data_IF_166316871805
#
_entry.id   IF_166316871805
#
_cell.length_a   1.000
_cell.length_b   1.000
_cell.length_c   1.000
_cell.angle_alpha   90.00
_cell.angle_beta   90.00
_cell.angle_gamma   90.00
#
_symmetry.space_group_name_H-M   'P 1'
#
loop_
_entity.id
_entity.type
_entity.pdbx_description
1 polymer ?
#
# COMPACT_ATOMS: atom_id res chain seq x y z
N UNK A 1 18.05 4.20 -21.16
CA UNK A 1 18.97 3.42 -19.78
C UNK A 1 18.18 2.35 -19.04
N UNK A 2 16.66 2.61 -18.95
CA UNK A 2 16.10 1.89 -18.39
C UNK A 2 15.87 0.73 -18.75
N UNK A 3 16.16 -0.09 -20.25
CA UNK A 3 15.95 -1.21 -20.86
C UNK A 3 16.97 -2.13 -20.65
N UNK A 4 17.95 -1.70 -20.66
CA UNK A 4 18.91 -2.42 -20.30
C UNK A 4 19.28 -2.90 -19.01
N UNK A 5 18.72 -2.48 -17.53
CA UNK A 5 18.03 -2.44 -16.12
C UNK A 5 16.61 -3.67 -16.76
N UNK A 6 15.77 -3.43 -17.45
CA UNK A 6 14.64 -4.70 -17.57
C UNK A 6 15.50 -5.97 -18.05
N UNK A 7 16.06 -5.87 -19.13
CA UNK A 7 16.40 -6.90 -19.81
C UNK A 7 17.73 -8.34 -18.44
N UNK A 8 18.44 -7.50 -17.76
CA UNK A 8 19.02 -8.08 -16.75
C UNK A 8 18.02 -8.58 -15.36
N UNK A 9 17.47 -9.87 -15.56
CA UNK A 9 16.62 -10.14 -14.44
C UNK A 9 17.43 -10.33 -13.25
N UNK A 10 18.76 -10.72 -13.12
CA UNK A 10 19.32 -10.46 -11.80
C UNK A 10 20.02 -9.08 -11.49
N UNK A 11 19.40 -7.83 -11.92
CA UNK A 11 19.99 -6.88 -11.49
C UNK A 11 18.33 -6.39 -10.91
N UNK A 12 17.70 -6.54 -11.38
CA UNK A 12 16.20 -5.97 -11.06
C UNK A 12 15.64 -6.75 -9.72
N UNK A 13 16.21 -8.03 -9.74
CA UNK A 13 16.34 -8.93 -7.92
C UNK A 13 17.31 -8.25 -6.92
N UNK A 14 18.22 -7.55 -7.34
CA UNK A 14 19.55 -6.95 -6.44
C UNK A 14 18.62 -5.43 -6.49
N UNK A 15 18.23 -4.94 -7.24
CA UNK A 15 18.01 -3.69 -6.67
C UNK A 15 16.25 -3.60 -5.91
N UNK A 16 15.13 -4.82 -6.45
CA UNK A 16 14.36 -4.75 -5.86
C UNK A 16 14.52 -5.53 -4.25
N UNK A 17 15.65 -6.01 -3.95
CA UNK A 17 16.43 -6.26 -2.48
C UNK A 17 17.00 -5.13 -1.50
N UNK A 18 17.37 -4.37 -2.32
CA UNK A 18 18.28 -3.02 -2.22
C UNK A 18 17.15 -1.79 -1.88
N UNK A 19 16.28 -2.00 -2.03
CA UNK A 19 15.03 -1.18 -2.10
C UNK A 19 14.15 -1.91 -0.87
N UNK A 20 13.98 -2.65 -1.14
CA UNK A 20 12.96 -3.79 0.45
C UNK A 20 13.87 -3.37 1.63
N UNK A 21 15.34 -3.63 1.64
CA UNK A 21 16.10 -2.99 2.70
C UNK A 21 15.81 -1.58 3.22
N UNK A 22 15.99 -1.01 2.43
CA UNK A 22 15.97 0.78 2.74
C UNK A 22 14.30 0.69 3.01
N UNK A 23 13.39 0.30 2.31
CA UNK A 23 11.66 0.54 2.80
C UNK A 23 11.99 -0.32 4.68
N UNK A 24 12.36 -0.75 4.94
CA UNK A 24 12.41 -1.87 6.10
C UNK A 24 12.82 -0.84 6.74
N UNK A 25 14.06 -0.27 6.71
CA UNK A 25 14.46 0.67 7.88
C UNK A 25 14.08 1.80 7.81
N UNK A 26 13.31 2.62 6.90
CA UNK A 26 12.42 3.52 6.80
C UNK A 26 11.11 3.32 7.76
N UNK A 27 10.65 1.90 7.73
CA UNK A 27 9.56 1.50 8.11
C UNK A 27 10.05 1.59 9.69
N UNK A 28 11.05 1.11 10.10
CA UNK A 28 11.49 0.91 11.24
C UNK A 28 11.79 2.59 12.08
N UNK A 29 12.45 3.44 11.63
CA UNK A 29 12.61 4.30 11.85
C UNK A 29 11.46 5.04 11.94
N UNK A 30 10.06 4.53 11.22
CA UNK A 30 8.76 5.67 11.22
C UNK A 30 8.25 5.06 12.48
N UNK A 31 8.51 3.90 13.64
CA UNK A 31 7.79 3.35 14.59
C UNK A 31 6.52 2.48 14.11
N UNK A 32 6.13 2.70 12.54
CA UNK A 32 4.86 1.60 12.03
C UNK A 32 5.45 0.19 12.53
N UNK A 33 6.42 -0.51 12.80
CA UNK A 33 6.83 -1.76 13.52
C UNK A 33 6.61 -2.13 14.37
N UNK A 34 6.03 -1.01 15.47
CA UNK A 34 5.70 -1.66 16.38
C UNK A 34 3.86 -1.78 16.75
N UNK A 35 3.57 -2.53 17.73
CA UNK A 35 1.96 -3.45 17.62
C UNK A 35 1.71 -2.10 18.22
N UNK A 36 2.44 -1.38 19.24
CA UNK A 36 1.56 -0.04 20.44
C UNK A 36 1.30 0.96 19.32
N UNK A 37 2.25 0.82 18.59
CA UNK A 37 1.58 2.17 17.66
C UNK A 37 0.71 1.96 17.10
N UNK A 38 0.25 0.66 16.27
CA UNK A 38 -0.35 0.61 15.50
C UNK A 38 -2.17 0.09 16.15
N UNK A 39 -1.68 -0.31 16.97
CA UNK A 39 -3.25 -0.32 18.23
C UNK A 39 -3.53 1.10 18.59
N UNK A 40 -2.79 1.31 18.71
CA UNK A 40 -2.85 3.33 19.10
C UNK A 40 -3.24 4.15 17.90
N UNK A 41 -3.00 3.88 16.70
CA UNK A 41 -3.91 4.52 15.71
C UNK A 41 -5.07 3.68 15.35
N UNK A 42 -5.21 2.74 15.66
CA UNK A 42 -6.46 1.86 15.45
C UNK A 42 -7.71 2.68 16.35
N UNK A 43 -7.08 2.56 17.93
CA UNK A 43 -7.97 3.59 19.06
C UNK A 43 -7.91 4.72 18.73
N UNK A 44 -7.25 5.36 17.39
CA UNK A 44 -7.30 7.11 17.50
C UNK A 44 -6.62 8.17 18.39
N UNK A 45 -5.77 7.35 19.05
CA UNK A 45 -5.14 8.23 20.26
C UNK A 45 -3.65 8.01 19.92
N UNK A 46 -3.16 7.65 18.59
CA UNK A 46 -1.76 8.44 17.77
C UNK A 46 -1.86 7.84 16.77
N UNK A 47 -1.82 9.21 16.30
CA UNK A 47 -1.80 9.82 14.60
C UNK A 47 -0.58 9.58 13.46
N UNK A 48 0.24 9.07 14.54
CA UNK A 48 1.85 9.22 13.47
C UNK A 48 1.88 8.57 12.01
N UNK A 49 0.85 7.13 12.55
CA UNK A 49 1.37 6.16 11.29
C UNK A 49 0.31 7.00 9.85
N UNK A 50 -0.53 7.54 10.29
CA UNK A 50 -1.16 8.04 9.35
C UNK A 50 -0.62 9.45 8.96
N UNK A 51 -0.13 10.07 9.29
CA UNK A 51 0.89 11.57 9.07
C UNK A 51 1.58 10.55 7.99
N UNK A 52 2.45 9.30 8.48
CA UNK A 52 3.91 8.74 7.37
C UNK A 52 2.99 8.67 6.83
N UNK A 53 1.86 7.94 6.46
CA UNK A 53 1.31 7.56 5.20
C UNK A 53 0.95 7.78 3.98
N UNK A 54 0.34 9.35 5.09
CA UNK A 54 0.09 10.51 3.85
C UNK A 54 1.17 11.44 2.84
N UNK A 55 2.04 11.25 3.98
CA UNK A 55 3.20 12.11 3.65
C UNK A 55 3.93 11.05 2.41
N UNK A 56 3.78 9.80 2.63
CA UNK A 56 4.52 8.61 1.77
C UNK A 56 3.83 8.56 0.33
N UNK A 57 2.53 8.87 0.47
CA UNK A 57 1.28 9.07 -0.48
C UNK A 57 1.44 10.06 -1.49
N UNK A 58 1.35 11.37 -0.86
CA UNK A 58 1.95 12.32 -1.36
C UNK A 58 3.09 13.07 -1.87
N UNK A 59 4.62 12.04 -1.44
CA UNK A 59 5.83 12.39 -2.20
C UNK A 59 5.84 10.85 -3.14
N UNK A 60 5.34 9.72 -3.22
CA UNK A 60 5.10 8.86 -4.15
C UNK A 60 4.52 9.41 -5.83
N UNK A 61 2.66 9.96 -5.41
CA UNK A 61 2.59 10.49 -6.26
C UNK A 61 2.79 11.59 -7.25
N UNK A 62 3.69 12.91 -6.54
CA UNK A 62 4.28 13.60 -7.07
C UNK A 62 5.35 13.30 -7.94
N UNK A 63 6.37 12.16 -7.55
CA UNK A 63 7.32 11.45 -7.78
C UNK A 63 7.26 10.65 -8.78
N UNK A 64 6.17 9.56 -8.70
CA UNK A 64 5.76 9.00 -10.13
C UNK A 64 5.08 9.57 -11.06
N UNK A 65 4.47 10.83 -10.59
CA UNK A 65 3.89 11.35 -11.93
C UNK A 65 5.31 12.29 -12.38
N UNK A 66 5.99 12.98 -11.65
CA UNK A 66 7.24 13.51 -12.28
C UNK A 66 7.89 12.63 -13.45
N UNK A 67 8.47 10.78 -13.00
CA UNK A 67 8.98 10.00 -13.93
C UNK A 67 8.22 9.66 -15.13
N UNK A 68 6.82 10.02 -14.62
CA UNK A 68 5.72 9.76 -15.75
C UNK A 68 6.24 10.82 -17.21
N UNK A 69 6.07 12.15 -16.69
CA UNK A 69 6.19 13.12 -17.49
C UNK A 69 7.90 13.33 -18.51
N UNK A 70 8.62 12.62 -17.62
CA UNK A 70 9.94 12.01 -18.31
C UNK A 70 9.90 10.59 -19.22
N UNK A 71 9.02 9.83 -18.79
CA UNK A 71 8.93 8.71 -19.72
C UNK A 71 9.55 7.72 -19.37
N UNK A 72 9.82 7.48 -18.38
CA UNK A 72 10.69 6.52 -17.52
C UNK A 72 9.82 5.30 -16.82
N UNK A 73 8.37 5.62 -16.46
CA UNK A 73 7.36 4.99 -16.19
C UNK A 73 6.29 5.02 -16.76
N UNK A 74 5.77 3.72 -16.77
CA UNK A 74 4.21 3.03 -17.31
C UNK A 74 3.25 2.72 -16.53
N UNK A 75 2.32 3.34 -15.87
CA UNK A 75 1.51 3.09 -15.35
C UNK A 75 0.57 1.79 -15.31
N UNK A 76 0.85 0.95 -14.75
CA UNK A 76 -0.14 -0.46 -14.57
C UNK A 76 -0.97 -0.28 -13.54
N UNK A 77 -2.43 0.45 -13.97
CA UNK A 77 -2.95 0.09 -12.46
C UNK A 77 -3.50 -1.14 -12.37
N UNK A 78 -3.89 -1.47 -11.49
CA UNK A 78 -5.12 -2.88 -11.26
C UNK A 78 -6.37 -2.50 -11.94
N UNK A 79 -6.90 -3.74 -12.01
CA UNK A 79 -8.25 -3.28 -12.59
C UNK A 79 -9.00 -3.52 -11.29
N UNK A 80 -10.42 -2.45 -10.88
CA UNK A 80 -10.57 -2.69 -10.15
C UNK A 80 -12.29 -3.30 -10.12
N UNK A 81 -12.43 -3.85 -9.56
CA UNK A 81 -13.77 -4.32 -8.93
C UNK A 81 -14.47 -4.00 -7.86
N UNK A 82 -15.66 -3.95 -7.48
CA UNK A 82 -16.52 -3.43 -6.51
C UNK A 82 -16.55 -4.48 -5.71
N UNK A 83 -16.87 -5.81 -6.35
CA UNK A 83 -16.63 -7.08 -5.59
C UNK A 83 -15.65 -7.37 -4.80
N UNK A 84 -14.32 -7.41 -6.02
CA UNK A 84 -13.22 -7.59 -5.01
C UNK A 84 -12.20 -6.69 -4.01
N UNK A 85 -12.68 -5.21 -4.17
CA UNK A 85 -12.69 -4.00 -3.28
C UNK A 85 -13.27 -4.11 -2.10
N UNK A 86 -14.27 -4.45 -2.33
CA UNK A 86 -15.08 -4.33 -0.96
C UNK A 86 -15.15 -5.19 0.11
N UNK A 87 -15.16 -6.67 -0.99
CA UNK A 87 -15.26 -7.75 0.28
C UNK A 87 -13.81 -8.18 0.90
N UNK A 88 -13.17 -7.75 -0.12
CA UNK A 88 -11.30 -7.77 -0.03
C UNK A 88 -10.98 -6.89 1.00
N UNK A 89 -11.79 -5.69 1.17
CA UNK A 89 -11.18 -4.65 1.90
C UNK A 89 -12.01 -4.88 3.29
N UNK A 90 -12.78 -5.56 3.47
CA UNK A 90 -13.78 -6.05 4.55
C UNK A 90 -12.60 -6.92 5.52
N UNK A 91 -12.70 -8.28 4.77
CA UNK A 91 -11.50 -9.06 5.20
C UNK A 91 -10.47 -8.52 5.67
N UNK A 92 -9.59 -8.12 4.98
CA UNK A 92 -8.53 -7.80 5.48
C UNK A 92 -8.64 -6.19 6.47
N UNK A 93 -9.42 -6.05 6.85
CA UNK A 93 -9.86 -4.77 7.49
C UNK A 93 -10.43 -5.72 8.97
N UNK A 94 -10.62 -6.40 9.00
CA UNK A 94 -11.25 -7.73 9.80
C UNK A 94 -10.00 -7.92 10.43
N UNK A 95 -9.08 -8.86 9.70
CA UNK A 95 -7.35 -9.09 9.88
C UNK A 95 -6.75 -8.35 10.42
N UNK A 96 -6.93 -6.71 10.19
CA UNK A 96 -5.70 -5.63 10.48
C UNK A 96 -6.70 -5.87 11.64
N UNK A 97 -7.58 -5.49 12.32
CA UNK A 97 -8.32 -5.40 13.37
C UNK A 97 -7.32 -6.16 14.58
N UNK A 98 -7.76 -7.63 14.45
CA UNK A 98 -7.61 -8.64 14.88
C UNK A 98 -5.94 -8.73 15.40
N UNK A 99 -5.25 -8.42 14.22
CA UNK A 99 -3.74 -9.05 14.49
C UNK A 99 -2.92 -7.33 14.69
N UNK A 100 -3.61 -6.49 14.38
CA UNK A 100 -2.72 -5.23 14.55
C UNK A 100 -1.47 -4.85 13.58
N UNK A 101 -1.66 -5.41 12.72
CA UNK A 101 -0.62 -5.82 11.51
C UNK A 101 -0.76 -5.73 10.10
N UNK A 102 -0.18 -4.98 8.96
CA UNK A 102 -0.69 -5.06 8.04
C UNK A 102 0.72 -5.76 7.55
N UNK A 103 0.47 -6.35 6.13
CA UNK A 103 1.71 -7.26 5.39
C UNK A 103 2.88 -6.75 5.61
N UNK A 104 3.30 -4.94 4.99
CA UNK A 104 4.25 -4.86 4.82
C UNK A 104 5.17 -4.52 6.75
N UNK A 105 4.17 -4.18 7.66
CA UNK A 105 4.47 -4.05 8.87
C UNK A 105 4.99 -4.84 9.18
N UNK A 106 3.85 -6.23 9.31
CA UNK A 106 4.07 -7.84 9.57
C UNK A 106 5.55 -8.09 9.45
N UNK A 107 6.25 -7.47 8.00
CA UNK A 107 7.60 -8.14 7.78
C UNK A 107 8.48 -7.28 8.63
N UNK A 108 8.51 -5.91 8.49
CA UNK A 108 9.02 -5.60 9.53
C UNK A 108 9.59 -5.32 10.90
N UNK A 109 7.94 -6.19 11.66
CA UNK A 109 7.98 -6.35 12.86
C UNK A 109 8.72 -7.98 13.19
N UNK A 110 8.39 -8.28 12.21
CA UNK A 110 9.48 -9.75 12.78
C UNK A 110 10.87 -9.63 12.61
N UNK A 111 11.56 -8.50 11.65
CA UNK A 111 12.83 -8.59 11.75
C UNK A 111 12.76 -7.64 12.68
N UNK A 112 12.17 -7.24 13.97
CA UNK A 112 12.78 -6.48 15.27
C UNK A 112 12.25 -7.71 16.32
N UNK A 113 12.01 -9.25 16.24
CA UNK A 113 11.89 -9.98 16.83
C UNK A 113 10.67 -9.85 17.64
N UNK A 114 9.61 -9.11 17.13
CA UNK A 114 7.57 -9.94 17.59
C UNK A 114 7.41 -11.21 17.15
N UNK A 115 7.44 -11.65 17.94
CA UNK A 115 6.99 -13.43 17.92
C UNK A 115 5.91 -13.22 17.59
N UNK A 116 4.71 -12.54 17.72
CA UNK A 116 3.49 -12.45 17.40
C UNK A 116 3.37 -12.39 15.88
N UNK A 117 3.86 -11.44 15.55
CA UNK A 117 4.42 -11.20 13.62
C UNK A 117 4.45 -12.17 13.30
N UNK A 118 5.71 -12.91 13.43
CA UNK A 118 6.05 -14.61 13.09
C UNK A 118 5.54 -15.28 13.39
N UNK A 119 4.99 -15.59 13.89
CA UNK A 119 3.78 -17.06 14.12
C UNK A 119 2.64 -16.64 14.07
N UNK A 120 1.99 -15.68 14.12
CA UNK A 120 0.51 -15.68 13.99
C UNK A 120 0.47 -14.74 12.61
N UNK A 121 1.05 -13.79 12.33
CA UNK A 121 1.55 -12.71 11.18
C UNK A 121 1.64 -13.26 9.99
N UNK A 122 2.88 -13.85 10.04
CA UNK A 122 3.53 -14.58 8.32
C UNK A 122 2.56 -15.86 8.12
N UNK A 123 2.66 -16.59 9.51
CA UNK A 123 1.75 -18.32 8.93
C UNK A 123 0.57 -17.84 8.47
N UNK A 124 -0.11 -17.20 9.26
CA UNK A 124 -1.55 -16.59 8.74
C UNK A 124 -1.55 -16.04 7.21
N UNK A 125 -0.59 -14.64 7.10
CA UNK A 125 -0.46 -14.49 5.58
C UNK A 125 -0.03 -15.95 5.00
N UNK A 126 0.56 -16.38 4.82
CA UNK A 126 1.14 -17.63 3.67
C UNK A 126 -0.33 -18.63 3.59
N UNK A 127 -0.66 -19.02 4.81
CA UNK A 127 -1.94 -19.66 4.37
C UNK A 127 -3.31 -19.25 4.52
N UNK A 128 -3.49 -17.86 4.31
CA UNK A 128 -4.64 -17.22 3.61
C UNK A 128 -4.12 -16.74 2.38
N UNK A 129 -3.57 -16.39 1.94
CA UNK A 129 -2.79 -16.37 0.48
C UNK A 129 -2.80 -17.59 0.03
N UNK A 130 -2.60 -18.77 0.41
CA UNK A 130 -2.28 -19.65 -0.23
C UNK A 130 -3.72 -19.97 -0.92
N UNK A 131 -4.70 -20.77 0.61
CA UNK A 131 -6.23 -20.70 0.55
C UNK A 131 -6.89 -19.75 -0.50
N UNK A 132 -6.17 -18.21 -0.67
CA UNK A 132 -7.22 -17.39 -1.37
C UNK A 132 -6.92 -17.84 -3.11
N UNK A 133 -5.22 -18.55 -3.30
CA UNK A 133 -4.47 -18.30 -4.44
C UNK A 133 -5.67 -19.96 -5.04
N UNK A 134 -5.99 -20.88 -4.10
CA UNK A 134 -6.48 -21.86 -4.51
C UNK A 134 -8.04 -21.99 -4.48
N UNK A 135 -8.60 -20.75 -4.07
CA UNK A 135 -10.07 -20.81 -3.95
C UNK A 135 -10.30 -19.86 -5.27
N UNK A 136 -9.25 -18.55 -5.75
CA UNK A 136 -8.97 -18.07 -6.56
C UNK A 136 -9.94 -18.42 -7.95
N UNK A 137 -9.55 -19.44 -8.45
CA UNK A 137 -10.48 -19.80 -9.60
C UNK A 137 -11.82 -20.02 -9.53
N UNK A 138 -12.41 -20.25 -8.69
CA UNK A 138 -13.28 -20.34 -8.28
C UNK A 138 -14.79 -19.43 -8.29
N UNK A 139 -13.75 -18.17 -7.02
CA UNK A 139 -14.13 -16.77 -7.11
C UNK A 139 -14.12 -16.16 -8.13
N UNK A 140 -13.02 -15.99 -8.91
CA UNK A 140 -13.02 -15.12 -10.26
C UNK A 140 -14.08 -15.22 -11.42
N UNK A 141 -14.86 -16.72 -11.00
CA UNK A 141 -15.92 -16.79 -11.99
C UNK A 141 -17.39 -16.73 -11.54
N UNK A 142 -17.62 -15.55 -10.55
CA UNK A 142 -18.64 -15.82 -9.77
C UNK A 142 -18.60 -14.02 -8.75
N UNK A 143 -18.16 -14.03 -7.50
CA UNK A 143 -18.01 -12.99 -6.74
C UNK A 143 -16.88 -11.69 -7.48
N UNK A 144 -15.83 -12.00 -7.91
CA UNK A 144 -15.26 -11.09 -8.22
C UNK A 144 -14.96 -10.32 -9.00
N UNK A 145 -16.16 -10.57 -10.64
CA UNK A 145 -16.47 -10.17 -11.71
C UNK A 145 -17.63 -9.38 -11.58
N UNK A 146 -18.97 -9.12 -10.35
CA UNK A 146 -19.69 -8.43 -9.92
C UNK A 146 -19.15 -7.10 -9.79
N UNK A 147 -19.39 -6.40 -10.91
CA UNK A 147 -19.36 -4.51 -10.51
C UNK A 147 -17.92 -4.47 -11.10
N UNK A 148 -17.55 -5.22 -11.94
CA UNK A 148 -15.88 -4.89 -12.35
C UNK A 148 -15.85 -3.32 -13.10
N UNK A 149 -14.84 -2.57 -12.88
CA UNK A 149 -15.03 -1.19 -12.93
C UNK A 149 -13.65 -1.32 -14.12
N UNK A 150 -13.42 -2.62 -14.62
CA UNK A 150 -11.79 -2.00 -15.67
C UNK A 150 -10.99 -1.34 -14.81
N UNK A 151 -9.95 -1.00 -16.19
CA UNK A 151 -9.08 -0.30 -15.50
C UNK A 151 -9.31 1.55 -15.31
N UNK A 152 -10.46 1.63 -14.80
CA UNK A 152 -11.02 3.08 -14.53
C UNK A 152 -10.41 3.74 -13.11
N UNK A 153 -8.71 4.51 -13.22
CA UNK A 153 -8.39 5.73 -12.97
C UNK A 153 -8.68 7.12 -12.09
N UNK A 154 -8.89 7.23 -11.52
CA UNK A 154 -9.38 9.33 -11.49
C UNK A 154 -9.88 9.82 -12.36
N UNK A 155 -8.63 9.82 -12.93
CA UNK A 155 -8.27 10.90 -14.00
C UNK A 155 -9.26 10.56 -15.36
N UNK A 156 -9.47 9.18 -15.58
CA UNK A 156 -10.14 8.53 -16.72
C UNK A 156 -12.02 8.61 -16.41
N UNK A 157 -12.05 8.66 -15.16
CA UNK A 157 -13.55 8.56 -14.87
C UNK A 157 -14.30 10.40 -14.95
N UNK A 158 -13.00 11.27 -14.80
CA UNK A 158 -13.13 12.46 -14.61
C UNK A 158 -12.82 13.51 -15.99
N UNK A 159 -12.23 12.63 -17.07
CA UNK A 159 -11.86 13.05 -17.91
C UNK A 159 -10.85 14.23 -17.74
N UNK A 160 -10.45 14.30 -16.49
CA UNK A 160 -8.89 16.11 -16.53
C UNK A 160 -7.53 15.43 -16.81
N UNK A 161 -6.80 15.88 -17.22
CA UNK A 161 -5.57 15.48 -17.39
C UNK A 161 -4.92 15.38 -16.53
N UNK A 162 -3.98 14.26 -16.44
CA UNK A 162 -3.49 13.83 -15.11
C UNK A 162 -2.64 14.83 -14.46
N UNK A 163 -2.23 15.76 -14.95
CA UNK A 163 -1.03 17.06 -15.20
C UNK A 163 -1.99 17.85 -13.83
N UNK A 164 -3.26 17.51 -13.90
CA UNK A 164 -4.28 18.75 -12.77
C UNK A 164 -4.59 17.96 -11.79
N UNK A 165 -5.02 17.06 -11.76
CA UNK A 165 -5.81 16.24 -11.02
C UNK A 165 -4.41 15.53 -9.94
N UNK A 166 -3.37 15.35 -10.49
CA UNK A 166 -2.19 15.30 -9.45
C UNK A 166 -1.90 16.57 -8.27
N UNK A 167 -1.20 17.48 -8.68
CA UNK A 167 -1.14 18.79 -7.71
C UNK A 167 -2.22 19.23 -7.12
N UNK A 168 -3.94 19.15 -7.51
CA UNK A 168 -5.00 19.54 -6.98
C UNK A 168 -5.16 18.53 -5.57
N UNK A 169 -5.67 17.22 -6.01
CA UNK A 169 -5.17 16.15 -4.55
C UNK A 169 -3.98 16.15 -3.75
N UNK A 170 -2.79 15.93 -4.46
CA UNK A 170 -1.36 16.56 -3.64
C UNK A 170 -1.91 17.81 -2.23
N UNK A 171 -2.42 18.90 -3.31
CA UNK A 171 -2.14 20.16 -2.40
C UNK A 171 -3.75 20.10 -0.89
N UNK A 172 -4.80 19.42 -1.35
CA UNK A 172 -5.93 19.17 -0.34
C UNK A 172 -5.09 17.66 0.28
N UNK A 173 -4.37 16.77 -0.16
CA UNK A 173 -3.71 15.60 0.97
C UNK A 173 -3.15 16.35 2.02
N UNK A 174 -2.02 17.78 1.66
CA UNK A 174 -1.27 18.19 2.66
C UNK A 174 -2.05 19.10 3.30
N UNK A 175 -2.98 20.01 2.39
CA UNK A 175 -3.73 20.40 3.55
C UNK A 175 -4.52 19.96 4.68
N UNK A 176 -5.19 18.68 4.55
CA UNK A 176 -5.42 17.53 5.49
C UNK A 176 -4.34 17.07 6.48
N UNK A 177 -3.47 16.96 6.11
CA UNK A 177 -1.96 16.92 6.89
C UNK A 177 -1.59 18.18 7.40
N UNK A 178 -1.73 18.99 7.28
CA UNK A 178 -1.48 20.19 8.03
C UNK A 178 -2.33 20.54 8.90
N UNK A 179 -3.79 20.69 8.71
CA UNK A 179 -5.10 20.28 9.75
C UNK A 179 -4.80 19.27 10.69
N UNK A 180 -4.31 18.09 10.25
CA UNK A 180 -3.92 17.15 11.57
C UNK A 180 -3.20 17.65 12.08
N UNK A 181 -1.87 18.06 11.86
CA UNK A 181 -0.36 18.79 12.47
C UNK A 181 -1.30 19.81 13.78
N UNK A 182 -1.90 20.66 12.89
CA UNK A 182 -2.73 22.12 13.87
C UNK A 182 -3.46 21.89 15.13
N UNK A 183 -4.61 20.40 14.73
CA UNK A 183 -5.09 19.79 15.79
C UNK A 183 -4.11 19.26 16.88
N UNK A 184 -2.99 19.11 16.98
CA UNK A 184 -2.00 18.71 17.89
C UNK A 184 -2.02 17.11 17.87
N UNK A 185 -3.11 16.05 17.40
CA UNK A 185 -2.96 15.06 16.74
C UNK A 185 -1.96 14.44 16.26
#
# INVERSE_FOLDING_TARGET
>A
MLNVIHTKKGLQLFLGFLFGILFGIFLHKGGATKYDVIVGQLLLIDFTVVKIMLSAVITGMIGIFAMKSFGWVELHPKPGSWGSSAIGGLIFGIGFATLGYCPGTIAGAVGNGYIDAATGGIVGILIGAGLFAAIYPRLMNGILRKGDFGDITIPKLIKVPECIIVPIVATFLVFILLALESKGM
#
